data_IF_026548111797
#
_entry.id   IF_026548111797
#
_cell.length_a   1.000
_cell.length_b   1.000
_cell.length_c   1.000
_cell.angle_alpha   90.00
_cell.angle_beta   90.00
_cell.angle_gamma   90.00
#
_symmetry.space_group_name_H-M   'P 1'
#
loop_
_entity.id
_entity.type
_entity.pdbx_description
1 polymer ?
#
# COMPACT_ATOMS: atom_id res chain seq x y z
N UNK A 1 4.32 16.19 2.39
CA UNK A 1 3.62 15.44 3.20
C UNK A 1 4.10 15.36 4.86
N UNK A 2 3.55 15.11 5.98
CA UNK A 2 4.39 15.17 7.37
C UNK A 2 3.35 13.97 8.15
N UNK A 3 3.56 14.11 9.06
CA UNK A 3 2.93 13.32 10.61
C UNK A 3 1.37 13.99 10.85
N UNK A 4 1.40 15.02 10.21
CA UNK A 4 -0.13 15.77 9.83
C UNK A 4 -1.09 15.31 9.31
N UNK A 5 -0.38 14.77 7.50
CA UNK A 5 -0.79 14.83 6.38
C UNK A 5 -1.33 12.91 7.04
N UNK A 6 -0.55 12.15 7.88
CA UNK A 6 -0.86 10.89 7.84
C UNK A 6 -1.86 10.40 8.97
N UNK A 7 -1.87 11.57 10.06
CA UNK A 7 -3.23 11.27 10.92
C UNK A 7 -4.25 11.93 10.44
N UNK A 8 -4.64 13.08 9.71
CA UNK A 8 -5.40 13.41 8.85
C UNK A 8 -5.80 12.48 7.59
N UNK A 9 -5.20 11.85 7.01
CA UNK A 9 -5.72 10.72 6.00
C UNK A 9 -6.03 9.73 6.50
N UNK A 10 -5.35 8.86 8.18
CA UNK A 10 -6.54 8.12 8.56
C UNK A 10 -7.76 8.49 8.97
N UNK A 11 -8.01 10.06 9.52
CA UNK A 11 -8.85 10.22 9.84
C UNK A 11 -10.45 10.12 8.59
N UNK A 12 -9.78 10.65 8.12
CA UNK A 12 -10.89 10.64 6.37
C UNK A 12 -11.05 9.31 5.79
N UNK A 13 -10.03 8.21 6.17
CA UNK A 13 -10.24 6.97 5.36
C UNK A 13 -11.42 6.08 5.52
N UNK A 14 -11.94 6.03 4.28
CA UNK A 14 -13.10 5.62 4.55
C UNK A 14 -13.29 3.88 4.92
N UNK A 15 -14.47 3.75 5.95
CA UNK A 15 -14.95 3.00 6.29
C UNK A 15 -14.54 1.18 6.55
N UNK A 16 -14.91 0.78 4.81
CA UNK A 16 -14.58 -0.57 4.72
C UNK A 16 -13.19 -1.19 4.18
N UNK A 17 -12.20 0.63 4.18
CA UNK A 17 -10.81 0.19 3.40
C UNK A 17 -10.16 0.60 5.16
N UNK A 18 -10.68 1.25 6.01
CA UNK A 18 -10.16 1.45 7.24
C UNK A 18 -9.84 -0.23 7.92
N UNK A 19 -11.42 -0.65 8.23
CA UNK A 19 -11.40 -2.27 8.91
C UNK A 19 -10.80 -3.14 7.81
N UNK A 20 -10.78 -3.36 6.36
CA UNK A 20 -9.66 -3.94 6.09
C UNK A 20 -8.41 -3.92 6.01
N UNK A 21 -7.61 -2.48 6.17
CA UNK A 21 -6.56 -2.59 7.05
C UNK A 21 -6.44 -2.90 8.37
N UNK A 22 -7.07 -2.52 8.87
CA UNK A 22 -6.84 -2.91 10.56
C UNK A 22 -7.27 -4.48 10.20
N UNK A 23 -8.21 -4.95 10.15
CA UNK A 23 -8.02 -6.67 9.89
C UNK A 23 -6.40 -7.39 9.10
N UNK A 24 -5.88 -6.54 8.27
CA UNK A 24 -4.66 -6.94 7.66
C UNK A 24 -3.24 -6.69 7.88
N UNK A 25 -3.53 -5.97 9.37
CA UNK A 25 -2.27 -6.18 10.36
C UNK A 25 -2.91 -6.89 11.67
N UNK A 26 -3.69 -6.87 12.14
CA UNK A 26 -4.46 -7.04 13.75
C UNK A 26 -4.54 -8.58 13.38
N UNK A 27 -5.29 -9.07 12.53
CA UNK A 27 -5.73 -10.47 12.23
C UNK A 27 -4.94 -11.83 11.60
N UNK A 28 -4.30 -10.90 10.50
CA UNK A 28 -3.14 -11.48 9.97
C UNK A 28 -1.95 -12.17 10.97
N UNK A 29 -1.83 -13.16 10.99
CA UNK A 29 -0.51 -14.19 10.97
C UNK A 29 0.10 -15.00 10.15
N UNK A 30 0.87 -14.96 9.86
CA UNK A 30 1.57 -16.15 9.08
C UNK A 30 1.04 -17.54 9.53
N UNK A 31 -0.02 -18.02 9.95
CA UNK A 31 -0.41 -19.40 10.08
C UNK A 31 -1.17 -19.29 8.94
N UNK A 32 -2.29 -18.06 8.99
CA UNK A 32 -3.64 -18.09 9.01
C UNK A 32 -3.57 -17.88 7.11
N UNK A 33 -1.92 -16.99 7.06
CA UNK A 33 -1.71 -16.74 5.71
C UNK A 33 -0.88 -17.51 4.78
N UNK A 34 -0.81 -18.96 5.18
CA UNK A 34 -0.07 -19.82 4.23
C UNK A 34 -1.16 -20.76 3.75
N UNK A 35 -1.80 -21.10 4.35
CA UNK A 35 -3.08 -21.92 3.36
C UNK A 35 -3.66 -21.37 2.27
N UNK A 36 -4.25 -19.90 2.72
CA UNK A 36 -4.49 -19.09 0.97
C UNK A 36 -3.37 -19.20 0.18
N UNK A 37 -2.29 -18.92 0.65
CA UNK A 37 -0.72 -18.47 -0.17
C UNK A 37 -0.79 -19.77 -1.04
N UNK A 38 -0.99 -20.99 -0.45
CA UNK A 38 -0.69 -22.33 -0.91
C UNK A 38 -1.67 -22.75 -1.87
N UNK A 39 -3.01 -22.01 -1.73
CA UNK A 39 -3.83 -22.60 -2.45
C UNK A 39 -4.07 -21.80 -3.90
N UNK A 40 -3.58 -20.46 -3.62
CA UNK A 40 -3.45 -19.48 -4.66
C UNK A 40 -2.38 -19.70 -5.62
N UNK A 41 -1.32 -20.91 -5.26
CA UNK A 41 -0.04 -21.16 -5.90
C UNK A 41 -0.52 -22.53 -6.69
N UNK A 42 -1.53 -23.02 -6.20
CA UNK A 42 -1.88 -24.45 -6.79
C UNK A 42 -3.48 -24.01 -8.02
N UNK A 43 -3.83 -23.24 -7.18
CA UNK A 43 -5.33 -23.06 -7.91
C UNK A 43 -5.15 -22.26 -9.06
N UNK A 44 -4.92 -22.65 -10.45
CA UNK A 44 -5.30 -21.57 -11.42
C UNK A 44 -6.51 -20.38 -11.39
N UNK A 45 -6.83 -20.18 -10.32
CA UNK A 45 -7.89 -19.00 -10.38
C UNK A 45 -7.46 -17.31 -10.19
N UNK A 46 -7.91 -16.52 -10.67
CA UNK A 46 -7.49 -15.08 -10.64
C UNK A 46 -8.30 -14.91 -9.70
N UNK A 47 -8.54 -15.03 -8.24
CA UNK A 47 -9.26 -15.15 -7.45
C UNK A 47 -7.91 -14.88 -6.02
N UNK A 48 -7.44 -13.98 -5.34
CA UNK A 48 -6.90 -13.93 -4.40
C UNK A 48 -7.42 -14.60 -3.33
N UNK A 49 -6.82 -15.41 -2.58
CA UNK A 49 -7.44 -16.07 -1.71
C UNK A 49 -6.74 -15.66 0.05
N UNK A 50 -5.91 -15.00 -0.02
CA UNK A 50 -5.86 -14.14 0.84
C UNK A 50 -6.47 -12.92 0.88
N UNK A 51 -6.91 -12.32 -0.20
CA UNK A 51 -8.38 -10.89 -0.06
C UNK A 51 -9.10 -11.66 0.36
N UNK A 52 -9.87 -12.31 -0.08
CA UNK A 52 -10.69 -13.10 0.60
C UNK A 52 -10.81 -13.61 1.84
N UNK A 53 -9.84 -13.60 2.78
CA UNK A 53 -9.85 -14.27 3.94
C UNK A 53 -9.41 -12.95 4.86
N UNK A 54 -8.74 -11.81 4.48
CA UNK A 54 -8.77 -10.26 5.26
C UNK A 54 -10.03 -9.89 5.10
N UNK A 55 -10.84 -9.73 3.85
CA UNK A 55 -12.05 -9.40 3.76
C UNK A 55 -12.94 -9.92 4.65
N UNK A 56 -13.02 -11.46 4.99
CA UNK A 56 -13.57 -12.23 5.92
C UNK A 56 -13.65 -11.84 7.51
N UNK A 57 -12.30 -11.20 7.48
CA UNK A 57 -11.42 -10.93 8.87
C UNK A 57 -12.16 -9.52 9.33
N UNK A 58 -12.00 -8.60 8.21
CA UNK A 58 -12.51 -7.26 8.00
C UNK A 58 -14.08 -7.10 8.58
N UNK A 59 -15.07 -8.34 8.12
CA UNK A 59 -16.22 -8.17 8.53
C UNK A 59 -16.53 -8.47 10.09
N UNK A 60 -15.99 -8.93 11.22
CA UNK A 60 -15.49 -8.88 12.58
C UNK A 60 -15.76 -7.39 13.11
N UNK A 61 -15.47 -6.65 12.25
CA UNK A 61 -15.28 -4.88 12.68
C UNK A 61 -16.64 -4.20 11.93
N UNK A 62 -17.39 -4.54 11.14
CA UNK A 62 -18.55 -4.14 10.99
C UNK A 62 -19.30 -3.13 11.70
N UNK A 63 -19.53 -3.40 13.11
CA UNK A 63 -20.07 -2.63 13.88
C UNK A 63 -19.60 -1.91 14.92
N UNK A 64 -17.58 -2.31 14.76
CA UNK A 64 -16.94 -1.67 15.41
C UNK A 64 -17.05 0.04 15.18
N UNK A 65 -17.35 0.76 16.17
CA UNK A 65 -16.98 2.50 15.77
C UNK A 65 -15.97 2.70 15.13
N UNK A 66 -15.20 4.08 13.94
CA UNK A 66 -14.39 3.82 13.36
C UNK A 66 -13.65 4.34 13.48
N UNK A 67 -13.67 5.25 15.08
CA UNK A 67 -12.76 5.64 15.97
C UNK A 67 -11.95 5.07 16.64
N UNK A 68 -12.44 4.25 17.40
CA UNK A 68 -11.83 3.25 17.77
C UNK A 68 -10.68 2.28 16.88
N UNK A 69 -11.57 1.98 15.88
CA UNK A 69 -10.36 1.60 14.71
C UNK A 69 -9.03 1.91 14.56
N UNK A 70 -9.32 3.30 14.05
CA UNK A 70 -8.58 4.19 13.72
C UNK A 70 -7.47 4.55 15.13
N UNK A 71 -7.99 4.38 16.63
CA UNK A 71 -7.29 4.32 17.29
C UNK A 71 -6.09 3.25 17.91
N UNK A 72 -7.32 2.49 18.05
CA UNK A 72 -6.04 0.71 17.65
C UNK A 72 -5.45 0.69 16.08
N UNK A 73 -5.42 0.92 15.56
CA UNK A 73 -4.60 1.16 13.93
C UNK A 73 -3.17 1.58 14.85
N UNK A 74 -3.76 3.11 15.16
CA UNK A 74 -2.12 3.98 15.97
C UNK A 74 -1.38 2.90 16.81
N UNK A 75 -2.15 2.34 17.52
CA UNK A 75 -1.66 1.91 18.73
C UNK A 75 -1.36 0.53 18.20
N UNK A 76 -1.56 -0.30 17.00
CA UNK A 76 -0.86 -1.63 16.77
C UNK A 76 0.33 -1.55 15.42
N UNK A 77 0.80 0.17 15.26
CA UNK A 77 1.55 0.67 14.60
C UNK A 77 2.25 1.32 15.71
N UNK A 78 2.16 1.32 16.77
CA UNK A 78 3.08 1.87 17.53
C UNK A 78 3.67 0.60 18.43
N UNK A 79 3.19 -0.66 18.96
CA UNK A 79 3.46 -1.96 19.40
C UNK A 79 4.18 -2.65 18.41
N UNK A 80 3.83 -2.61 17.86
CA UNK A 80 5.26 -3.05 16.35
C UNK A 80 6.23 -2.49 16.14
N UNK A 81 6.47 -1.20 16.03
CA UNK A 81 7.87 -0.75 16.49
C UNK A 81 8.46 -0.65 17.81
N UNK A 82 7.25 -1.07 18.32
CA UNK A 82 8.02 -0.62 20.06
C UNK A 82 7.91 0.67 20.66
N UNK A 83 6.96 1.36 20.29
CA UNK A 83 6.83 2.93 20.42
C UNK A 83 5.94 2.82 21.76
N UNK A 84 6.34 3.53 22.88
CA UNK A 84 5.57 3.65 23.96
C UNK A 84 4.43 4.33 23.35
N UNK A 85 2.85 3.36 23.82
CA UNK A 85 1.54 4.01 23.66
C UNK A 85 1.09 5.23 24.54
N UNK A 86 0.62 6.36 23.81
CA UNK A 86 0.35 7.40 24.82
C UNK A 86 -1.01 7.27 24.49
N UNK A 87 -1.77 8.58 25.79
CA UNK A 87 -3.02 8.86 25.30
C UNK A 87 -3.42 9.71 24.63
N UNK A 88 -4.03 9.51 23.64
CA UNK A 88 -4.16 10.83 22.38
C UNK A 88 -5.06 11.53 22.49
N UNK A 89 -5.33 12.39 23.89
CA UNK A 89 -6.05 13.22 24.08
C UNK A 89 -6.15 14.43 23.43
N UNK A 90 -5.36 15.19 22.41
CA UNK A 90 -5.58 16.76 21.83
C UNK A 90 -4.95 16.04 20.30
N UNK A 91 -5.27 16.64 19.19
CA UNK A 91 -4.62 16.39 17.78
C UNK A 91 -3.07 16.62 18.13
N UNK A 92 -2.32 17.25 18.91
CA UNK A 92 -0.98 17.14 18.62
C UNK A 92 -0.26 15.62 19.77
N UNK A 93 -0.95 14.93 20.23
CA UNK A 93 -0.64 14.00 20.99
C UNK A 93 -0.80 12.91 20.00
N UNK A 94 -1.81 12.56 19.02
CA UNK A 94 -2.15 12.10 17.80
C UNK A 94 -1.00 12.55 16.26
N UNK A 95 -0.44 13.81 16.37
CA UNK A 95 0.34 14.08 15.34
C UNK A 95 1.84 13.55 15.55
N UNK A 96 1.86 13.39 16.67
CA UNK A 96 3.63 12.83 17.78
C UNK A 96 3.26 11.64 17.72
N UNK A 97 2.71 10.98 18.04
CA UNK A 97 2.50 9.78 17.71
C UNK A 97 2.73 9.21 16.89
N UNK A 98 2.35 9.51 15.73
CA UNK A 98 2.23 9.06 13.86
C UNK A 98 3.58 9.75 13.63
N UNK A 99 4.42 10.89 14.07
CA UNK A 99 5.41 11.09 13.88
C UNK A 99 6.71 10.03 14.11
N UNK A 100 6.22 9.21 15.13
CA UNK A 100 7.41 8.37 16.14
C UNK A 100 7.28 7.40 15.19
N UNK A 101 5.88 6.59 14.91
CA UNK A 101 5.65 5.82 14.02
C UNK A 101 6.53 5.97 12.54
N UNK A 102 6.22 7.13 11.83
CA UNK A 102 7.13 7.23 10.73
C UNK A 102 8.23 7.07 10.49
N UNK A 103 8.92 7.60 11.72
CA UNK A 103 10.53 7.94 12.33
C UNK A 103 10.87 6.70 12.08
N UNK A 104 9.92 5.42 13.02
CA UNK A 104 10.42 4.07 13.32
C UNK A 104 10.30 3.02 11.79
N UNK A 105 9.44 3.47 11.36
CA UNK A 105 9.10 2.39 10.12
C UNK A 105 9.85 3.27 9.03
N UNK A 106 10.49 4.15 8.65
CA UNK A 106 11.25 4.63 7.56
C UNK A 106 13.20 4.43 8.27
N UNK A 107 13.53 4.20 9.18
CA UNK A 107 14.55 3.55 10.33
C UNK A 107 14.80 1.91 9.85
N UNK A 108 13.29 1.24 9.98
CA UNK A 108 13.57 -0.51 9.73
C UNK A 108 13.47 -0.10 8.63
N UNK A 109 12.80 0.10 7.20
CA UNK A 109 13.16 0.06 6.20
C UNK A 109 14.66 0.21 5.48
N UNK A 110 15.34 1.15 5.87
CA UNK A 110 16.77 1.61 5.89
C UNK A 110 17.35 0.47 6.26
N UNK A 111 17.07 0.05 7.50
CA UNK A 111 18.04 -1.31 7.98
C UNK A 111 17.64 -2.79 7.08
N UNK A 112 16.73 -2.71 6.57
CA UNK A 112 16.17 -4.21 6.23
C UNK A 112 15.64 -4.22 4.81
N UNK A 113 15.63 -3.22 3.74
CA UNK A 113 15.20 -3.35 2.40
C UNK A 113 16.15 -2.42 1.81
N UNK A 114 16.98 -3.67 0.97
CA UNK A 114 18.60 -2.92 -0.31
C UNK A 114 17.63 -2.42 -0.99
N UNK A 115 16.52 -2.14 -1.25
CA UNK A 115 15.79 -1.32 -2.79
C UNK A 115 15.40 -0.43 -2.09
N UNK A 116 14.35 0.18 -0.88
CA UNK A 116 14.31 0.87 -0.43
C UNK A 116 15.63 2.43 -0.07
N UNK A 117 16.75 0.94 0.16
CA UNK A 117 18.30 2.15 0.56
C UNK A 117 18.69 2.68 -0.45
N UNK A 118 18.79 2.19 -1.64
CA UNK A 118 18.97 2.32 -3.37
C UNK A 118 17.71 3.39 -3.22
N UNK A 119 16.44 3.33 -3.05
CA UNK A 119 15.85 4.34 -3.70
C UNK A 119 15.94 5.86 -2.55
N UNK A 120 15.95 5.24 -1.40
CA UNK A 120 16.52 6.40 -0.40
C UNK A 120 17.46 7.42 -0.60
N UNK A 121 18.53 6.99 -1.39
CA UNK A 121 19.62 7.98 -1.44
C UNK A 121 19.78 8.49 -2.79
N UNK A 122 18.52 8.53 -3.33
CA UNK A 122 18.70 9.29 -4.40
C UNK A 122 17.36 10.59 -4.69
N UNK A 123 16.95 10.84 -3.64
CA UNK A 123 15.92 11.20 -3.44
C UNK A 123 16.23 12.89 -2.33
N UNK A 124 16.71 13.96 -3.39
CA UNK A 124 16.80 15.26 -2.14
C UNK A 124 15.60 15.74 -2.41
N UNK A 125 15.34 16.42 -1.05
CA UNK A 125 14.36 17.43 -0.31
C UNK A 125 13.04 16.53 -0.18
N UNK A 126 12.93 15.39 0.12
CA UNK A 126 11.78 14.49 0.34
C UNK A 126 11.05 14.11 2.07
N UNK A 127 10.17 14.70 2.77
CA UNK A 127 10.01 13.59 3.90
C UNK A 127 9.72 12.54 3.82
N UNK A 128 10.40 11.78 5.37
CA UNK A 128 10.37 10.32 5.26
C UNK A 128 8.99 9.83 4.69
N UNK A 129 8.18 10.79 5.21
CA UNK A 129 6.78 9.39 4.75
C UNK A 129 6.13 9.62 3.38
N UNK A 130 6.57 10.65 2.67
CA UNK A 130 7.05 10.62 1.26
C UNK A 130 7.80 9.94 0.50
N UNK A 131 8.75 9.39 1.10
CA UNK A 131 9.86 8.46 0.65
C UNK A 131 9.71 7.00 0.95
N UNK A 132 8.70 6.62 1.99
CA UNK A 132 7.77 5.57 2.21
C UNK A 132 6.75 5.17 1.21
N UNK A 133 5.80 6.68 1.16
CA UNK A 133 4.78 6.28 0.21
C UNK A 133 5.15 6.13 -1.37
N UNK A 134 5.96 6.91 -2.02
CA UNK A 134 6.88 6.96 -3.28
C UNK A 134 7.55 5.21 -3.43
N UNK A 135 7.80 4.92 -2.67
CA UNK A 135 8.77 3.44 -2.82
C UNK A 135 7.89 2.41 -2.71
N UNK A 136 6.67 2.41 -1.99
CA UNK A 136 5.83 1.18 -1.68
C UNK A 136 4.35 1.41 -3.15
N UNK A 137 4.38 2.66 -3.57
CA UNK A 137 3.63 2.55 -4.86
C UNK A 137 4.81 2.77 -6.53
N UNK A 138 6.49 2.85 -5.98
CA UNK A 138 6.86 2.46 -7.64
C UNK A 138 7.05 0.68 -7.19
N UNK A 139 7.32 0.00 -6.06
CA UNK A 139 7.31 -1.06 -5.93
C UNK A 139 5.93 -1.75 -6.53
N UNK A 140 4.75 -0.78 -6.22
CA UNK A 140 3.33 -1.70 -6.64
C UNK A 140 3.48 -1.80 -8.38
N UNK A 141 3.83 -0.41 -8.94
CA UNK A 141 4.17 -0.78 -10.13
C UNK A 141 4.96 -1.20 -10.96
N UNK A 142 6.24 -1.62 -10.29
CA UNK A 142 6.78 -3.01 -10.85
C UNK A 142 6.52 -4.18 -10.32
N UNK A 143 6.07 -4.75 -9.70
CA UNK A 143 4.98 -6.01 -9.01
C UNK A 143 3.67 -5.74 -10.01
N UNK A 144 3.40 -4.71 -10.54
CA UNK A 144 1.97 -4.91 -11.49
C UNK A 144 2.60 -5.34 -13.17
N UNK A 145 3.67 -4.87 -13.34
CA UNK A 145 4.99 -4.96 -14.47
C UNK A 145 5.39 -6.13 -14.90
N UNK A 146 5.66 -7.16 -13.67
CA UNK A 146 5.90 -8.70 -13.39
C UNK A 146 5.11 -9.35 -14.30
N UNK A 147 3.58 -8.96 -13.92
CA UNK A 147 2.18 -10.17 -14.55
C UNK A 147 2.33 -9.49 -15.78
N UNK A 148 1.08 -11.43 -16.37
CA UNK A 148 1.29 -11.18 -17.80
C UNK A 148 -0.57 -10.48 -17.44
N UNK A 149 -0.42 -9.25 -17.88
CA UNK A 149 -1.89 -8.77 -17.82
C UNK A 149 -2.97 -9.26 -19.05
N UNK A 150 -4.45 -9.55 -18.56
CA UNK A 150 -5.31 -9.93 -20.09
C UNK A 150 -5.72 -8.14 -20.79
N UNK A 151 -6.26 -8.89 -22.11
CA UNK A 151 -6.46 -7.56 -23.53
C UNK A 151 -7.84 -6.73 -22.04
N UNK A 152 -8.05 -7.54 -21.39
CA UNK A 152 -9.62 -6.62 -20.75
C UNK A 152 -8.56 -5.72 -19.59
N UNK A 153 -7.61 -6.08 -18.59
CA UNK A 153 -6.86 -5.40 -17.83
C UNK A 153 -5.71 -4.34 -17.99
N UNK A 154 -5.50 -4.42 -19.60
CA UNK A 154 -4.46 -3.80 -20.21
C UNK A 154 -5.41 -2.57 -20.54
N UNK A 155 -6.62 -2.98 -21.17
CA UNK A 155 -7.47 -2.12 -21.87
C UNK A 155 -8.59 -1.19 -20.23
N UNK A 156 -8.58 -1.35 -19.43
CA UNK A 156 -8.65 -0.24 -17.86
C UNK A 156 -8.05 0.12 -17.56
N UNK A 157 -6.91 -0.48 -17.47
CA UNK A 157 -5.15 0.18 -17.20
C UNK A 157 -5.17 1.22 -17.88
N UNK A 158 -5.30 1.63 -19.17
CA UNK A 158 -4.95 2.77 -20.26
C UNK A 158 -6.39 3.55 -20.61
N UNK A 159 -7.67 3.00 -20.43
CA UNK A 159 -8.79 3.76 -20.19
C UNK A 159 -8.63 4.61 -18.90
N UNK A 160 -8.39 3.55 -17.69
CA UNK A 160 -8.08 5.01 -16.46
C UNK A 160 -6.94 5.96 -16.35
N UNK A 161 -5.39 5.53 -16.71
CA UNK A 161 -4.78 6.39 -17.18
C UNK A 161 -5.23 7.77 -18.03
N UNK A 162 -5.80 7.53 -18.97
CA UNK A 162 -6.41 8.52 -20.01
C UNK A 162 -7.38 9.26 -19.46
N UNK A 163 -8.33 9.16 -18.79
CA UNK A 163 -8.94 9.62 -17.70
C UNK A 163 -8.07 10.92 -16.74
N UNK A 164 -6.81 9.79 -16.00
CA UNK A 164 -6.29 10.80 -15.30
C UNK A 164 -5.39 11.91 -15.94
N UNK A 165 -4.96 11.82 -17.31
CA UNK A 165 -3.98 12.11 -18.15
C UNK A 165 -4.59 13.85 -18.50
N UNK A 166 -6.12 13.34 -18.47
CA UNK A 166 -6.84 14.22 -19.68
C UNK A 166 -7.19 15.44 -18.16
N UNK A 167 -7.38 14.69 -17.16
CA UNK A 167 -7.81 15.62 -16.05
C UNK A 167 -6.88 16.50 -15.44
N UNK A 168 -5.67 16.02 -16.13
CA UNK A 168 -4.26 17.43 -15.78
C UNK A 168 -4.21 18.23 -16.41
N UNK A 169 -3.76 20.05 -16.07
CA UNK A 169 -3.28 20.70 -16.90
C UNK A 169 -2.83 20.58 -18.02
N UNK A 170 -3.30 21.53 -18.97
CA UNK A 170 -2.52 20.85 -20.38
C UNK A 170 -1.07 20.81 -20.43
N UNK A 171 -0.36 21.59 -19.88
CA UNK A 171 1.34 22.09 -20.16
C UNK A 171 1.90 20.42 -19.20
N UNK A 172 1.07 20.21 -18.42
CA UNK A 172 1.31 18.57 -18.13
C UNK A 172 0.89 17.48 -18.62
N UNK A 173 0.01 17.80 -19.53
CA UNK A 173 -0.44 16.72 -20.27
C UNK A 173 0.17 16.72 -21.50
N UNK A 174 1.08 17.55 -22.55
CA UNK A 174 1.82 18.20 -23.28
C UNK A 174 3.75 17.85 -22.73
N UNK A 175 3.61 17.65 -21.47
CA UNK A 175 5.34 17.32 -21.06
C UNK A 175 4.86 16.12 -21.36
N UNK A 176 3.65 14.93 -20.43
CA UNK A 176 3.75 13.92 -20.20
C UNK A 176 3.96 13.33 -22.38
N UNK A 177 3.24 13.65 -23.21
CA UNK A 177 2.78 13.35 -24.27
C UNK A 177 4.49 13.37 -25.19
N UNK A 178 5.11 14.83 -24.95
CA UNK A 178 6.00 15.14 -24.95
C UNK A 178 7.28 13.64 -24.62
N UNK A 179 7.41 13.60 -23.13
CA UNK A 179 8.27 12.67 -22.84
C UNK A 179 7.86 11.29 -22.97
N UNK A 180 6.81 10.31 -23.79
CA UNK A 180 6.11 10.04 -24.17
C UNK A 180 6.23 9.30 -25.87
N UNK A 181 6.58 10.16 -26.31
CA UNK A 181 6.70 10.15 -27.65
C UNK A 181 5.33 10.26 -28.51
N UNK A 182 4.13 10.88 -28.02
CA UNK A 182 2.85 10.58 -28.21
C UNK A 182 2.13 11.89 -28.54
N UNK A 183 1.23 12.10 -29.82
CA UNK A 183 0.74 13.24 -30.05
C UNK A 183 -0.51 13.43 -28.85
N UNK A 184 -0.90 12.03 -29.09
CA UNK A 184 -2.05 12.31 -27.89
C UNK A 184 -1.95 11.21 -26.87
N UNK A 185 -2.52 11.19 -25.56
CA UNK A 185 -2.49 10.56 -24.61
C UNK A 185 -4.19 9.37 -24.44
N UNK A 186 -3.85 8.73 -25.40
CA UNK A 186 -5.14 7.99 -25.44
C UNK A 186 -4.93 6.63 -25.14
N UNK A 187 -5.87 6.00 -24.35
CA UNK A 187 -6.26 4.69 -23.75
C UNK A 187 -5.31 3.63 -25.11
N UNK A 188 -5.64 3.79 -26.21
CA UNK A 188 -4.85 3.06 -27.38
C UNK A 188 -3.05 3.25 -27.24
N UNK A 189 -3.20 4.90 -27.53
CA UNK A 189 -1.51 5.26 -26.89
C UNK A 189 -0.45 4.38 -25.91
N UNK A 190 -1.48 4.48 -24.84
CA UNK A 190 -1.15 4.14 -23.45
C UNK A 190 -0.62 2.83 -23.51
N UNK A 191 -1.57 2.06 -23.81
CA UNK A 191 -1.47 0.38 -24.11
C UNK A 191 0.05 0.11 -25.13
N UNK A 192 -0.17 1.03 -26.18
CA UNK A 192 1.01 0.41 -27.05
C UNK A 192 2.21 1.00 -26.37
N UNK A 193 2.31 2.23 -25.54
CA UNK A 193 3.54 2.86 -24.68
C UNK A 193 4.44 1.51 -23.76
N UNK A 194 2.79 1.18 -22.82
CA UNK A 194 3.27 0.10 -21.94
C UNK A 194 3.68 -1.20 -22.46
N UNK A 195 3.39 -1.51 -24.03
CA UNK A 195 3.90 -2.99 -24.72
C UNK A 195 5.14 -2.35 -25.02
N UNK A 196 5.66 -1.26 -25.39
CA UNK A 196 7.23 -0.92 -25.88
C UNK A 196 8.10 -0.96 -25.39
N UNK A 197 7.53 0.07 -23.77
CA UNK A 197 8.54 0.76 -22.98
C UNK A 197 8.25 -0.20 -21.67
N UNK A 198 7.73 -0.86 -21.21
CA UNK A 198 6.88 -1.29 -19.76
C UNK A 198 6.22 -0.72 -19.34
N UNK A 199 5.03 -0.88 -18.34
CA UNK A 199 4.56 -0.17 -17.29
C UNK A 199 5.44 0.18 -16.63
N UNK A 200 6.52 0.27 -15.96
CA UNK A 200 7.30 0.81 -14.90
C UNK A 200 7.55 2.27 -15.46
N UNK A 201 8.00 2.04 -16.89
CA UNK A 201 8.78 3.21 -17.45
C UNK A 201 7.75 4.31 -17.78
N UNK A 202 6.23 3.73 -18.21
CA UNK A 202 5.60 4.55 -18.34
C UNK A 202 4.85 5.50 -16.93
N UNK A 203 4.63 4.56 -16.13
CA UNK A 203 4.94 5.27 -15.24
C UNK A 203 5.58 5.97 -14.48
N UNK A 204 6.93 5.81 -14.34
CA UNK A 204 7.82 7.01 -13.91
C UNK A 204 7.74 7.89 -14.76
N UNK A 205 7.47 8.11 -16.02
CA UNK A 205 7.49 9.18 -16.74
C UNK A 205 6.20 10.22 -15.95
N UNK A 206 5.19 9.57 -15.91
CA UNK A 206 3.71 10.24 -15.28
C UNK A 206 4.07 10.98 -13.89
N UNK A 207 4.53 10.06 -13.17
CA UNK A 207 4.85 10.38 -12.04
C UNK A 207 5.61 11.37 -11.76
N UNK A 208 6.65 11.72 -12.46
CA UNK A 208 7.24 12.82 -13.18
C UNK A 208 6.67 14.04 -13.20
N UNK A 209 5.84 13.94 -14.04
CA UNK A 209 4.95 15.03 -14.19
C UNK A 209 4.22 15.96 -13.63
N UNK A 210 3.23 14.66 -13.36
CA UNK A 210 1.85 14.78 -12.66
C UNK A 210 2.60 14.73 -10.73
N UNK A 211 3.50 14.15 -10.36
CA UNK A 211 3.77 14.07 -8.91
C UNK A 211 3.13 13.88 -8.11
N UNK A 212 2.98 14.11 -7.41
CA UNK A 212 2.28 13.32 -5.69
C UNK A 212 0.24 13.22 -6.77
N UNK A 213 0.06 13.98 -7.13
CA UNK A 213 -1.33 14.16 -7.92
C UNK A 213 -1.43 12.44 -8.64
N UNK A 214 -0.46 12.18 -9.37
CA UNK A 214 -1.08 10.90 -9.61
C UNK A 214 -0.84 9.64 -8.92
N UNK A 215 -0.15 9.78 -7.51
CA UNK A 215 -0.24 8.79 -6.51
C UNK A 215 -1.80 8.79 -5.63
N UNK A 216 -2.49 9.93 -5.57
CA UNK A 216 -3.77 9.59 -5.15
C UNK A 216 -4.52 8.95 -6.11
N UNK A 217 -4.41 9.10 -7.46
CA UNK A 217 -5.54 8.21 -8.47
C UNK A 217 -5.03 6.69 -9.30
N UNK A 218 -3.73 7.03 -8.69
CA UNK A 218 -2.91 5.37 -8.54
C UNK A 218 -3.79 4.42 -8.01
N UNK A 219 -4.64 4.27 -7.26
CA UNK A 219 -5.37 3.24 -6.65
C UNK A 219 -6.81 2.74 -7.98
N UNK A 220 -7.17 4.25 -8.74
CA UNK A 220 -8.29 3.86 -9.71
C UNK A 220 -7.33 2.95 -10.42
N UNK A 221 -6.57 3.54 -10.51
CA UNK A 221 -5.84 2.68 -11.95
C UNK A 221 -5.55 1.27 -11.46
N UNK A 222 -5.16 0.96 -10.04
CA UNK A 222 -4.35 -0.17 -9.53
C UNK A 222 -5.86 -1.39 -9.55
N UNK A 223 -7.18 -0.59 -9.08
CA UNK A 223 -8.95 -1.01 -9.37
C UNK A 223 -8.81 -1.45 -10.56
N UNK A 224 -8.95 -0.25 -11.52
CA UNK A 224 -9.07 -0.52 -12.64
C UNK A 224 -8.32 -2.03 -13.62
N UNK A 225 -7.53 -2.66 -13.20
CA UNK A 225 -6.32 -3.42 -12.92
C UNK A 225 -6.38 -4.94 -12.91
N UNK A 226 -7.09 -5.10 -11.45
CA UNK A 226 -7.13 -6.17 -10.57
C UNK A 226 -8.93 -6.48 -10.35
N UNK A 227 -9.93 -4.99 -11.24
CA UNK A 227 -11.42 -5.71 -10.83
C UNK A 227 -11.83 -5.27 -9.43
N UNK A 228 -11.21 -4.35 -8.71
CA UNK A 228 -11.37 -4.53 -7.19
C UNK A 228 -11.91 -3.23 -7.30
N UNK A 229 -13.10 -3.18 -6.81
CA UNK A 229 -14.41 -1.90 -6.01
C UNK A 229 -13.43 -1.31 -4.79
N UNK A 230 -12.34 -0.62 -4.68
CA UNK A 230 -11.36 -0.36 -3.45
C UNK A 230 -10.23 -0.10 -3.47
N UNK A 231 -9.83 0.39 -2.11
CA UNK A 231 -8.03 0.74 -2.57
C UNK A 231 -7.59 -0.60 -1.87
N UNK A 232 -7.87 -1.37 -2.13
CA UNK A 232 -7.52 -2.87 -1.44
C UNK A 232 -6.57 -3.64 -2.55
N UNK A 233 -5.45 -3.92 -2.32
CA UNK A 233 -4.26 -4.06 -3.43
C UNK A 233 -4.50 -5.98 -3.06
N UNK A 234 -4.64 -6.57 -4.15
CA UNK A 234 -4.67 -8.28 -4.43
C UNK A 234 -3.31 -8.44 -3.50
N UNK A 235 -3.57 -9.66 -2.81
CA UNK A 235 -1.86 -9.83 -1.61
C UNK A 235 -1.32 -10.39 -2.13
N UNK A 236 -0.77 -11.24 -3.34
CA UNK A 236 -0.27 -11.25 -4.06
C UNK A 236 0.68 -10.07 -4.26
N UNK A 237 0.46 -8.91 -4.40
CA UNK A 237 0.92 -8.04 -4.77
C UNK A 237 1.75 -7.34 -3.42
N UNK A 238 1.11 -7.72 -2.26
CA UNK A 238 2.25 -7.18 -0.62
C UNK A 238 3.27 -8.19 -0.94
N UNK A 239 2.75 -9.68 -1.52
CA UNK A 239 3.73 -10.65 -1.55
C UNK A 239 5.35 -10.14 -2.13
N UNK A 240 4.67 -9.79 -3.14
CA UNK A 240 6.31 -9.15 -4.33
C UNK A 240 6.75 -7.80 -3.71
N UNK A 241 5.83 -6.76 -3.34
CA UNK A 241 6.44 -5.71 -2.67
C UNK A 241 7.29 -6.07 -1.79
N UNK A 242 7.50 -7.09 -0.82
CA UNK A 242 8.41 -7.52 -0.14
C UNK A 242 9.06 -8.39 -0.03
N UNK A 243 10.31 -9.07 -0.49
CA UNK A 243 10.66 -10.06 -0.53
C UNK A 243 10.79 -10.70 0.57
N UNK A 244 11.16 -10.08 1.76
CA UNK A 244 10.74 -10.56 3.24
C UNK A 244 9.50 -11.40 3.62
N UNK A 245 8.07 -10.91 2.54
CA UNK A 245 7.13 -11.53 3.26
C UNK A 245 7.05 -13.16 2.12
N UNK A 246 7.87 -12.74 0.80
CA UNK A 246 7.85 -13.78 -0.22
C UNK A 246 8.84 -15.18 0.52
N UNK A 247 9.76 -14.98 1.06
CA UNK A 247 10.66 -15.69 1.89
C UNK A 247 10.02 -16.83 3.63
N UNK A 248 8.96 -15.86 3.83
CA UNK A 248 8.01 -15.88 5.01
C UNK A 248 7.22 -17.26 4.83
N UNK A 249 6.62 -16.27 3.99
CA UNK A 249 5.70 -17.08 3.68
C UNK A 249 5.57 -18.74 3.00
N UNK A 250 6.76 -18.50 2.02
CA UNK A 250 7.48 -19.67 1.45
C UNK A 250 7.19 -20.86 2.34
N UNK A 251 6.42 -21.91 2.31
CA UNK A 251 6.25 -23.15 2.97
C UNK A 251 7.65 -24.17 3.17
N UNK A 252 8.23 -24.31 2.09
CA UNK A 252 9.57 -24.97 2.14
C UNK A 252 10.61 -24.14 3.03
N UNK A 253 10.12 -22.99 3.80
CA UNK A 253 11.10 -22.46 4.61
C UNK A 253 10.28 -22.29 6.01
N UNK A 254 9.22 -22.61 6.30
CA UNK A 254 8.39 -22.12 7.07
C UNK A 254 7.93 -24.00 8.01
N UNK A 255 8.11 -24.81 7.18
CA UNK A 255 7.67 -26.31 7.93
C UNK A 255 8.53 -26.34 8.36
N UNK A 256 10.20 -26.52 8.08
CA UNK A 256 11.23 -26.62 8.99
C UNK A 256 11.96 -26.07 9.79
N UNK A 257 11.33 -24.47 9.54
CA UNK A 257 11.31 -23.36 10.60
C UNK A 257 10.22 -23.79 12.00
N UNK A 258 8.67 -24.26 12.17
CA UNK A 258 8.04 -24.41 12.52
C UNK A 258 8.42 -25.94 13.48
N UNK A 259 8.85 -27.02 12.89
CA UNK A 259 9.43 -27.95 12.94
C UNK A 259 10.89 -28.21 14.48
N UNK A 260 11.72 -26.79 13.89
CA UNK A 260 13.00 -26.84 14.12
C UNK A 260 12.85 -25.97 15.29
N UNK A 261 12.02 -24.74 15.14
CA UNK A 261 12.77 -23.20 15.96
C UNK A 261 11.18 -23.23 17.28
N UNK A 262 10.21 -23.70 17.36
CA UNK A 262 9.29 -23.83 18.07
C UNK A 262 8.16 -22.23 18.05
N UNK A 263 7.43 -22.40 19.13
CA UNK A 263 6.80 -21.01 19.36
C UNK A 263 7.40 -19.74 19.00
N UNK A 264 8.37 -19.60 19.43
CA UNK A 264 9.43 -18.50 19.47
C UNK A 264 9.94 -17.83 18.10
N UNK A 265 9.86 -18.63 17.44
CA UNK A 265 10.43 -18.15 15.86
C UNK A 265 9.21 -17.91 15.25
N UNK A 266 7.87 -18.35 15.48
CA UNK A 266 6.61 -18.10 14.54
C UNK A 266 6.35 -16.59 14.98
N UNK A 267 7.28 -15.86 16.33
CA UNK A 267 6.46 -14.74 16.89
C UNK A 267 7.21 -13.67 16.12
N UNK A 268 8.70 -14.29 15.93
CA UNK A 268 9.55 -13.45 15.37
C UNK A 268 9.10 -13.19 13.67
N UNK A 269 8.81 -14.49 12.47
CA UNK A 269 8.00 -14.50 11.85
C UNK A 269 7.06 -13.33 11.69
N UNK A 270 6.21 -13.72 12.61
CA UNK A 270 5.00 -12.66 12.59
C UNK A 270 5.01 -11.26 12.85
N UNK A 271 6.23 -10.79 13.60
CA UNK A 271 6.12 -9.75 13.68
C UNK A 271 6.87 -9.03 12.38
N UNK A 272 8.04 -10.07 11.50
CA UNK A 272 8.78 -9.60 10.49
C UNK A 272 8.09 -9.23 9.50
N UNK A 273 6.90 -10.11 9.09
CA UNK A 273 5.66 -10.26 8.38
C UNK A 273 4.68 -8.88 8.30
N UNK A 274 4.57 -8.23 9.83
CA UNK A 274 3.45 -7.52 10.06
C UNK A 274 4.16 -6.22 9.85
N UNK A 275 5.92 -6.40 9.84
CA UNK A 275 6.84 -5.11 9.64
C UNK A 275 6.67 -4.67 7.55
N UNK A 276 6.28 -5.62 7.26
CA UNK A 276 6.50 -5.62 6.07
C UNK A 276 5.45 -5.15 5.65
N UNK A 277 3.78 -5.49 5.89
CA UNK A 277 2.90 -5.04 5.72
C UNK A 277 2.59 -3.85 6.00
N UNK A 278 3.14 -3.11 7.40
CA UNK A 278 3.14 -1.96 7.94
C UNK A 278 3.10 -0.40 6.63
N UNK A 279 4.31 -0.54 6.11
CA UNK A 279 4.60 0.24 5.27
C UNK A 279 3.55 0.67 3.86
N UNK A 280 2.97 -0.57 3.71
CA UNK A 280 1.94 -0.37 2.32
C UNK A 280 0.41 0.26 3.04
N UNK A 281 0.34 -0.41 4.48
CA UNK A 281 -1.33 0.16 4.85
C UNK A 281 -0.49 1.85 5.44
N UNK A 282 0.87 2.54 5.42
CA UNK A 282 0.77 3.89 5.55
C UNK A 282 0.57 4.29 3.84
N UNK A 283 0.91 3.73 2.78
CA UNK A 283 0.88 4.01 1.78
C UNK A 283 -0.84 3.97 1.66
N UNK A 284 -1.81 3.27 1.72
CA UNK A 284 -3.36 3.25 1.94
C UNK A 284 -3.93 4.70 2.63
N UNK A 285 -3.13 4.46 3.84
CA UNK A 285 -3.91 5.64 4.68
C UNK A 285 -3.52 6.75 3.69
N UNK A 286 -1.93 7.34 3.22
CA UNK A 286 -1.88 8.67 2.26
C UNK A 286 -2.30 8.80 0.99
N UNK A 287 -3.02 7.60 0.75
CA UNK A 287 -4.15 7.87 -0.92
C UNK A 287 -5.52 7.91 -0.44
N UNK A 288 -5.71 7.89 1.26
CA UNK A 288 -7.12 8.37 1.57
C UNK A 288 -7.74 9.54 0.55
N UNK A 289 -8.85 10.07 0.37
CA UNK A 289 -9.77 11.13 -0.06
C UNK A 289 -9.20 12.33 0.77
N UNK A 290 -8.64 13.43 0.15
CA UNK A 290 -8.14 14.63 1.09
C UNK A 290 -8.94 15.65 0.98
N UNK A 291 -10.48 15.34 0.18
CA UNK A 291 -11.51 16.21 -0.17
C UNK A 291 -12.27 16.48 1.32
N UNK A 292 -12.04 15.17 2.32
CA UNK A 292 -12.95 14.87 3.09
C UNK A 292 -12.35 15.64 4.31
N UNK A 293 -12.91 16.56 5.39
CA UNK A 293 -12.48 17.51 6.02
C UNK A 293 -12.38 16.70 7.75
N UNK A 294 -10.96 16.30 8.28
CA UNK A 294 -10.78 15.19 8.91
C UNK A 294 -11.17 15.49 10.61
N UNK A 295 -12.54 14.85 10.83
CA UNK A 295 -13.13 15.40 12.15
C UNK A 295 -12.31 14.72 13.46
N UNK A 296 -11.72 15.91 14.02
CA UNK A 296 -10.93 15.85 15.02
C UNK A 296 -11.66 15.64 16.67
N UNK A 297 -12.73 16.72 16.79
CA UNK A 297 -13.34 16.44 18.14
C UNK A 297 -13.98 15.03 18.32
N UNK A 298 -14.58 14.04 17.22
CA UNK A 298 -15.45 12.88 17.27
C UNK A 298 -14.36 11.92 17.75
N UNK A 299 -12.85 12.25 17.05
CA UNK A 299 -11.95 11.17 17.37
C UNK A 299 -11.25 11.43 18.60
N UNK A 300 -10.95 12.82 19.51
CA UNK A 300 -10.80 12.96 20.74
C UNK A 300 -11.57 12.86 21.73
N UNK A 301 -12.98 12.49 21.59
CA UNK A 301 -13.95 12.59 22.58
C UNK A 301 -14.08 10.87 22.96
N UNK A 302 -13.08 10.18 22.51
CA UNK A 302 -13.61 9.06 22.50
C UNK A 302 -12.22 8.15 23.84
#
# INVERSE_FOLDING_TARGET
MNSIDMAESLLVMESNSLKFNYALLHDSNIMKMLIPFAKEKISSSNNSEIMEMVKKESFKYRYTPDNHIRRNMIKELAELYGIPNRKLGTKQDTVEQCDRIINAMYEQMKKDNKKFISFSTNQEQTTKLEEITKFQMFSLIDSISDRKMTATQMKEMGDSLEDFLTDLPENQQKQIAEKLGVTEITSNSVQKLIATNGTAAVFAIIVQVAGFAFYTTLTSVVAGIFGLVGITLPFAVYVTLTSAVAVIANPLFMVPALILGGGGLLRWQNKKMKKAIAPIIMMQIMVSDQNIVPEWETFLDE
#
